data_IF_171601460658
#
_entry.id   IF_171601460658
#
_cell.length_a   1.000
_cell.length_b   1.000
_cell.length_c   1.000
_cell.angle_alpha   90.00
_cell.angle_beta   90.00
_cell.angle_gamma   90.00
#
_symmetry.space_group_name_H-M   'P 1'
#
loop_
_entity.id
_entity.type
_entity.pdbx_description
1 polymer ?
#
# COMPACT_ATOMS: atom_id res chain seq x y z
N UNK A 1 -52.41 -59.64 27.52
CA UNK A 1 -52.04 -59.27 29.06
C UNK A 1 -51.06 -59.24 29.23
N UNK A 2 -50.34 -58.31 30.25
CA UNK A 2 -48.89 -57.53 30.57
C UNK A 2 -48.33 -59.22 31.06
N UNK A 3 -46.84 -58.95 30.49
CA UNK A 3 -45.54 -59.27 32.00
C UNK A 3 -44.86 -58.92 31.08
N UNK A 4 -43.77 -58.56 32.22
CA UNK A 4 -42.63 -57.68 32.10
C UNK A 4 -41.18 -58.29 31.77
N UNK A 5 -40.57 -57.77 31.05
CA UNK A 5 -39.13 -57.99 31.58
C UNK A 5 -38.27 -57.07 31.55
N UNK A 6 -37.37 -56.76 32.59
CA UNK A 6 -36.33 -55.76 33.05
C UNK A 6 -34.96 -56.25 32.68
N UNK A 7 -34.35 -55.04 31.68
CA UNK A 7 -33.26 -55.65 31.57
C UNK A 7 -32.21 -54.82 31.79
N UNK A 8 -31.76 -54.31 32.73
CA UNK A 8 -30.77 -53.97 33.28
C UNK A 8 -29.54 -53.40 32.45
N UNK A 9 -29.57 -52.24 31.81
CA UNK A 9 -28.31 -51.54 31.47
C UNK A 9 -27.36 -51.05 31.84
N UNK A 10 -25.82 -52.08 31.57
CA UNK A 10 -24.56 -51.67 32.07
C UNK A 10 -24.50 -51.04 31.41
N UNK A 11 -24.02 -49.32 32.22
CA UNK A 11 -23.56 -48.52 31.78
C UNK A 11 -21.85 -48.61 31.95
N UNK A 12 -21.13 -48.48 30.30
CA UNK A 12 -19.70 -48.38 30.18
C UNK A 12 -19.84 -46.89 30.50
N UNK A 13 -19.04 -46.62 31.45
CA UNK A 13 -18.28 -45.16 31.90
C UNK A 13 -16.94 -44.98 30.84
N UNK A 14 -16.87 -44.78 29.76
CA UNK A 14 -15.96 -44.19 28.63
C UNK A 14 -15.56 -43.15 29.48
N UNK A 15 -14.19 -42.73 30.17
CA UNK A 15 -13.90 -41.94 30.77
C UNK A 15 -12.77 -41.14 29.60
N UNK A 16 -13.95 -40.17 29.21
CA UNK A 16 -13.30 -39.10 27.50
C UNK A 16 -12.53 -38.16 28.64
N UNK A 17 -11.51 -37.99 28.54
CA UNK A 17 -10.38 -37.20 28.53
C UNK A 17 -10.75 -35.74 27.92
N UNK A 18 -11.54 -35.27 28.11
CA UNK A 18 -11.23 -33.87 27.21
C UNK A 18 -9.77 -33.10 27.63
N UNK A 19 -8.76 -33.02 26.78
CA UNK A 19 -7.72 -32.30 26.66
C UNK A 19 -8.29 -31.26 26.55
N UNK A 20 -8.37 -30.50 27.38
CA UNK A 20 -8.87 -28.88 27.11
C UNK A 20 -6.80 -28.44 26.57
N UNK A 21 -6.96 -28.24 25.91
CA UNK A 21 -5.35 -27.15 24.56
C UNK A 21 -6.07 -26.63 25.40
N UNK A 22 -5.71 -25.72 26.11
CA UNK A 22 -5.71 -24.10 26.22
C UNK A 22 -4.67 -23.44 25.14
N UNK A 23 -4.74 -23.26 24.17
CA UNK A 23 -4.29 -22.69 23.42
C UNK A 23 -4.22 -21.34 23.90
N UNK A 24 -3.08 -20.90 24.45
CA UNK A 24 -2.72 -19.63 25.36
C UNK A 24 -2.94 -19.25 23.68
N UNK A 25 -3.49 -18.18 23.50
CA UNK A 25 -3.45 -16.78 22.26
C UNK A 25 -2.24 -15.83 23.31
N UNK A 26 -1.29 -16.30 22.63
CA UNK A 26 -0.37 -15.04 23.06
C UNK A 26 -0.56 -14.22 21.82
N UNK A 27 -1.73 -13.33 22.38
CA UNK A 27 -1.77 -12.33 21.81
C UNK A 27 -0.58 -11.68 22.02
N UNK A 28 0.46 -11.63 21.01
CA UNK A 28 1.75 -10.69 21.30
C UNK A 28 1.05 -9.25 21.66
N UNK A 29 0.54 -8.87 22.86
CA UNK A 29 0.84 -7.68 22.60
C UNK A 29 2.23 -7.26 23.10
N UNK A 30 3.07 -7.07 21.87
CA UNK A 30 4.12 -5.99 21.66
C UNK A 30 3.34 -4.73 21.74
N UNK A 31 3.50 -4.47 23.32
CA UNK A 31 2.91 -2.89 23.94
C UNK A 31 3.74 -1.77 22.77
N UNK A 32 2.88 -1.07 22.35
CA UNK A 32 3.14 0.10 21.57
C UNK A 32 4.69 0.95 22.34
N UNK A 33 5.96 0.33 22.09
CA UNK A 33 6.89 1.20 22.49
C UNK A 33 7.43 1.77 20.60
N UNK A 34 6.55 2.88 20.66
CA UNK A 34 6.94 3.90 19.69
C UNK A 34 8.13 3.84 19.68
N UNK A 35 9.03 3.17 18.21
CA UNK A 35 10.28 3.82 17.64
C UNK A 35 10.63 4.99 18.38
N UNK A 36 11.47 5.58 18.74
CA UNK A 36 11.45 6.48 19.04
C UNK A 36 12.17 6.94 17.77
N UNK A 37 11.59 8.14 17.18
CA UNK A 37 11.48 9.13 16.00
C UNK A 37 13.02 10.33 16.30
N UNK A 38 14.05 10.17 15.67
CA UNK A 38 15.02 11.61 16.22
C UNK A 38 14.39 12.61 14.55
N UNK A 39 14.25 13.93 14.54
CA UNK A 39 13.72 14.72 14.06
C UNK A 39 15.11 15.69 13.97
N UNK A 40 16.03 15.51 12.99
CA UNK A 40 17.12 16.49 12.43
C UNK A 40 16.91 17.77 12.78
N UNK A 41 17.73 18.67 13.26
CA UNK A 41 17.51 19.81 13.08
C UNK A 41 16.98 20.63 12.16
N UNK A 42 17.92 19.79 10.62
CA UNK A 42 17.59 20.45 9.63
C UNK A 42 16.05 20.03 9.06
N UNK A 43 15.52 19.29 9.50
CA UNK A 43 13.73 18.98 9.18
C UNK A 43 13.17 20.17 9.82
N UNK A 44 13.54 20.71 10.60
CA UNK A 44 12.50 21.80 11.37
C UNK A 44 12.60 22.95 10.76
N UNK A 45 11.70 23.26 9.77
CA UNK A 45 11.35 24.25 9.33
C UNK A 45 11.21 25.86 10.09
N UNK A 46 12.36 26.75 9.79
CA UNK A 46 12.17 27.79 11.19
C UNK A 46 11.92 29.21 9.98
N UNK A 47 11.07 30.17 10.49
CA UNK A 47 10.94 31.20 9.36
C UNK A 47 12.58 32.08 9.09
N UNK A 48 13.26 31.98 9.80
CA UNK A 48 14.57 32.42 9.79
C UNK A 48 15.33 32.09 9.12
N UNK A 49 15.32 30.55 8.63
CA UNK A 49 16.30 29.69 7.65
C UNK A 49 15.77 29.65 6.07
N UNK A 50 14.26 30.74 5.91
CA UNK A 50 13.92 30.91 4.94
C UNK A 50 14.85 31.41 3.54
N UNK A 51 15.81 30.66 2.76
CA UNK A 51 16.44 31.28 1.32
C UNK A 51 18.03 31.64 1.93
N UNK A 52 18.23 30.81 3.47
CA UNK A 52 19.25 30.68 3.90
C UNK A 52 20.25 29.00 4.30
N UNK A 53 19.23 28.51 4.57
CA UNK A 53 19.59 26.82 4.68
C UNK A 53 18.53 26.29 4.00
N UNK A 54 19.70 24.92 3.37
CA UNK A 54 18.48 23.57 3.02
C UNK A 54 18.19 23.44 4.21
N UNK A 55 16.51 22.71 3.79
CA UNK A 55 15.92 21.95 4.70
C UNK A 55 15.53 20.68 4.16
N UNK A 56 15.69 19.57 4.82
CA UNK A 56 15.59 17.67 4.77
C UNK A 56 14.22 18.02 5.01
N UNK A 57 13.87 16.57 4.69
CA UNK A 57 12.55 15.84 5.27
C UNK A 57 12.75 14.40 5.60
N UNK A 58 14.16 14.43 6.93
CA UNK A 58 14.73 13.27 6.95
C UNK A 58 13.51 12.55 8.09
N UNK A 59 13.17 11.66 8.65
CA UNK A 59 12.75 10.98 10.04
C UNK A 59 13.83 10.04 9.79
N UNK A 60 14.46 9.90 11.75
CA UNK A 60 14.99 8.79 11.56
C UNK A 60 14.59 7.73 13.02
N UNK A 61 13.99 6.61 12.31
CA UNK A 61 13.18 5.48 13.26
C UNK A 61 14.72 4.89 13.77
N UNK A 62 14.95 4.99 15.20
CA UNK A 62 15.73 4.49 16.31
C UNK A 62 15.03 3.28 16.47
N UNK A 63 15.95 2.05 16.19
CA UNK A 63 15.73 0.88 16.93
C UNK A 63 16.18 0.25 17.96
N UNK A 64 15.86 -0.17 19.04
CA UNK A 64 16.29 -0.31 20.30
C UNK A 64 16.86 -1.77 20.12
N UNK A 65 17.80 -2.40 20.20
CA UNK A 65 17.99 -3.81 20.00
C UNK A 65 17.62 -4.68 18.84
N UNK A 66 18.07 -4.17 17.34
CA UNK A 66 17.85 -5.14 16.16
C UNK A 66 17.87 -6.48 16.31
N UNK A 67 17.17 -7.33 16.94
CA UNK A 67 16.80 -8.64 16.73
C UNK A 67 16.57 -9.34 15.59
N UNK A 68 17.92 -9.75 15.05
CA UNK A 68 17.58 -10.52 13.63
C UNK A 68 16.60 -11.89 13.46
N UNK A 69 15.47 -11.17 13.32
CA UNK A 69 14.50 -12.44 13.08
C UNK A 69 14.99 -12.91 11.41
N UNK A 70 15.74 -12.97 11.08
CA UNK A 70 15.59 -13.92 9.59
C UNK A 70 14.84 -14.28 8.81
N UNK A 71 13.57 -14.33 9.38
CA UNK A 71 12.19 -15.20 8.40
C UNK A 71 10.97 -14.11 8.59
N UNK A 72 11.13 -12.92 8.57
CA UNK A 72 10.10 -11.71 7.65
C UNK A 72 10.84 -10.75 6.35
N UNK A 73 10.10 -9.92 5.88
CA UNK A 73 10.81 -9.29 5.09
C UNK A 73 11.83 -8.10 5.64
N UNK A 74 13.09 -8.01 5.25
CA UNK A 74 13.97 -7.17 6.01
C UNK A 74 13.58 -5.70 5.68
N UNK A 75 13.56 -4.71 6.19
CA UNK A 75 13.34 -3.56 5.77
C UNK A 75 12.11 -2.65 6.53
N UNK A 76 11.71 -1.60 6.18
CA UNK A 76 10.67 -0.93 6.79
C UNK A 76 9.43 -1.43 6.42
N UNK A 77 7.95 -1.53 7.32
CA UNK A 77 7.41 -2.50 7.11
C UNK A 77 5.85 -1.18 7.48
N UNK A 78 4.31 -1.45 7.04
CA UNK A 78 3.23 -0.62 7.11
C UNK A 78 3.26 -0.05 8.91
N UNK A 79 3.71 -1.39 9.44
CA UNK A 79 3.63 -1.16 11.22
C UNK A 79 5.11 -0.25 11.71
N UNK A 80 5.83 -0.30 11.10
CA UNK A 80 7.37 0.20 11.43
C UNK A 80 6.96 2.03 10.94
N UNK A 81 6.29 2.28 9.79
CA UNK A 81 6.44 3.37 8.88
C UNK A 81 5.24 4.06 10.09
N UNK A 82 3.75 3.53 9.36
CA UNK A 82 2.59 4.55 10.09
C UNK A 82 2.79 5.28 11.80
N UNK A 83 3.38 4.53 12.68
CA UNK A 83 3.78 5.42 13.92
C UNK A 83 4.97 6.54 13.59
N UNK A 84 5.53 6.65 12.74
CA UNK A 84 6.28 7.48 12.40
C UNK A 84 5.97 8.83 11.53
N UNK A 85 4.66 8.45 10.69
CA UNK A 85 3.96 9.74 10.59
C UNK A 85 2.71 9.91 10.65
N UNK A 86 2.33 9.23 12.16
CA UNK A 86 1.36 9.20 13.05
C UNK A 86 -0.09 8.50 12.19
N UNK A 87 0.34 7.82 11.47
CA UNK A 87 -1.07 7.65 10.80
C UNK A 87 -2.12 6.19 11.03
N UNK A 88 -3.56 6.13 11.57
CA UNK A 88 -4.16 5.32 12.04
C UNK A 88 -3.91 4.32 11.27
N UNK A 89 -4.19 3.12 11.77
CA UNK A 89 -3.97 1.63 11.38
C UNK A 89 -5.24 1.14 10.05
N UNK A 90 -6.32 1.99 9.98
CA UNK A 90 -7.10 2.36 9.13
C UNK A 90 -6.96 3.40 8.80
N UNK A 91 -7.93 3.64 7.91
CA UNK A 91 -8.48 4.95 7.15
C UNK A 91 -7.80 5.29 5.91
N UNK A 92 -7.67 6.32 4.70
CA UNK A 92 -7.53 6.60 3.48
C UNK A 92 -9.03 6.95 3.00
N UNK A 93 -9.58 6.93 1.62
CA UNK A 93 -10.88 7.21 1.18
C UNK A 93 -10.86 7.13 -0.33
N UNK A 94 -11.62 7.31 -0.95
CA UNK A 94 -11.34 7.96 -2.30
C UNK A 94 -10.87 6.69 -2.92
N UNK A 95 -10.48 7.36 -4.25
CA UNK A 95 -9.33 6.82 -5.33
C UNK A 95 -8.02 7.04 -5.50
N UNK A 96 -7.00 6.58 -5.36
CA UNK A 96 -5.63 6.27 -5.72
C UNK A 96 -5.35 6.19 -6.66
N UNK A 97 -5.38 6.38 -8.23
CA UNK A 97 -4.61 6.18 -9.32
C UNK A 97 -2.71 5.78 -9.25
N UNK A 98 -2.43 4.87 -9.86
CA UNK A 98 -0.99 4.64 -9.83
C UNK A 98 -0.81 4.94 -11.19
N UNK A 99 0.35 5.17 -12.07
CA UNK A 99 0.48 5.31 -13.45
C UNK A 99 1.79 5.11 -13.27
N UNK A 100 1.95 3.65 -14.26
CA UNK A 100 3.48 2.76 -14.68
C UNK A 100 3.78 2.56 -15.63
N UNK A 101 4.38 2.20 -16.37
CA UNK A 101 4.35 1.77 -17.79
C UNK A 101 4.18 0.18 -17.85
N UNK A 102 3.81 -0.48 -19.02
CA UNK A 102 4.08 -1.72 -19.09
C UNK A 102 3.40 -2.46 -18.52
N UNK A 103 3.02 -3.88 -19.15
CA UNK A 103 2.05 -4.90 -17.72
C UNK A 103 2.36 -5.52 -17.17
N UNK A 104 1.74 -5.23 -15.39
CA UNK A 104 2.24 -5.63 -14.55
C UNK A 104 1.38 -6.88 -13.92
N UNK A 105 1.43 -8.22 -14.28
CA UNK A 105 0.41 -9.33 -14.81
C UNK A 105 0.05 -9.99 -13.74
N UNK A 106 0.52 -9.99 -12.45
CA UNK A 106 0.69 -10.26 -11.12
C UNK A 106 -0.11 -9.68 -10.32
N UNK A 107 -0.05 -8.38 -10.52
CA UNK A 107 -0.36 -6.88 -9.55
C UNK A 107 -1.36 -7.35 -8.61
N UNK A 108 -2.46 -8.01 -8.83
CA UNK A 108 -3.77 -8.40 -7.87
C UNK A 108 -3.55 -9.39 -6.96
N UNK A 109 -2.76 -10.67 -7.27
CA UNK A 109 -1.99 -11.60 -6.46
C UNK A 109 -0.80 -11.46 -5.84
N UNK A 110 -0.43 -9.97 -6.19
CA UNK A 110 0.45 -10.42 -5.37
C UNK A 110 0.52 -8.68 -3.99
N UNK A 111 -0.67 -8.01 -4.37
CA UNK A 111 -1.02 -7.05 -3.56
C UNK A 111 -2.07 -8.14 -2.52
N UNK A 112 -2.51 -9.11 -2.86
CA UNK A 112 -3.60 -10.05 -2.46
C UNK A 112 -2.79 -10.98 -0.88
N UNK A 113 -1.17 -11.18 -1.57
CA UNK A 113 0.11 -11.90 -0.68
C UNK A 113 0.59 -10.52 0.13
N UNK A 114 0.37 -9.36 -0.08
CA UNK A 114 1.05 -8.69 0.90
C UNK A 114 0.03 -8.04 2.12
N UNK A 115 -1.02 -7.78 1.45
CA UNK A 115 -2.22 -7.74 2.23
C UNK A 115 -2.39 -8.58 3.33
N UNK A 116 -2.45 -9.65 2.82
CA UNK A 116 -2.31 -10.76 4.22
C UNK A 116 -1.15 -10.63 4.62
N UNK A 117 0.24 -10.49 4.43
CA UNK A 117 1.52 -10.75 5.34
C UNK A 117 1.74 -9.62 6.36
N UNK A 118 0.52 -8.23 5.73
CA UNK A 118 1.01 -7.04 6.48
C UNK A 118 -0.58 -6.85 7.43
N UNK A 119 -1.58 -7.52 7.45
CA UNK A 119 -2.79 -7.68 8.03
C UNK A 119 -3.47 -6.54 7.31
N UNK A 120 -3.35 -6.17 6.30
CA UNK A 120 -4.57 -5.36 5.43
C UNK A 120 -5.46 -5.66 4.96
N UNK A 121 -6.71 -5.15 4.83
CA UNK A 121 -8.22 -5.32 3.90
C UNK A 121 -7.55 -5.96 2.97
N UNK A 122 -8.08 -7.08 2.24
CA UNK A 122 -8.24 -7.27 1.17
C UNK A 122 -8.28 -6.66 -0.13
N UNK A 123 -7.62 -6.11 -0.80
CA UNK A 123 -7.93 -4.99 -1.92
C UNK A 123 -7.70 -6.26 -3.58
N UNK A 124 -8.91 -5.94 -4.33
CA UNK A 124 -9.53 -7.10 -5.02
C UNK A 124 -9.98 -6.33 -5.94
N UNK A 125 -10.24 -7.29 -7.58
CA UNK A 125 -11.41 -6.55 -8.37
C UNK A 125 -12.74 -6.84 -8.37
N UNK A 126 -12.49 -8.19 -7.35
CA UNK A 126 -14.08 -9.16 -6.95
C UNK A 126 -14.84 -7.96 -5.79
N UNK A 127 -14.08 -7.29 -4.67
CA UNK A 127 -14.42 -6.40 -3.92
C UNK A 127 -14.61 -5.22 -3.95
N UNK A 128 -14.54 -4.42 -5.46
CA UNK A 128 -13.90 -3.24 -5.71
C UNK A 128 -13.12 -2.20 -5.56
N UNK A 129 -12.29 -2.58 -4.67
CA UNK A 129 -11.29 -1.87 -3.84
C UNK A 129 -10.13 -1.70 -5.44
N UNK A 130 -9.66 -2.77 -6.10
CA UNK A 130 -8.50 -2.50 -6.85
C UNK A 130 -9.19 -2.99 -8.24
N UNK A 131 -8.60 -2.23 -9.05
CA UNK A 131 -8.42 -2.10 -10.57
C UNK A 131 -7.43 -2.12 -11.22
N UNK A 132 -7.11 -2.35 -12.54
CA UNK A 132 -6.32 -2.07 -13.38
C UNK A 132 -6.99 -1.72 -14.67
N UNK A 133 -6.32 -0.78 -15.31
CA UNK A 133 -6.57 -0.26 -16.52
C UNK A 133 -5.57 0.18 -17.09
N UNK A 134 -5.44 -0.74 -18.23
CA UNK A 134 -4.45 0.02 -19.54
C UNK A 134 -5.15 1.09 -20.36
N UNK A 135 -3.70 2.19 -20.50
CA UNK A 135 -4.41 3.96 -21.21
C UNK A 135 -4.69 3.41 -22.41
N UNK A 136 -4.23 2.56 -23.02
CA UNK A 136 -4.26 2.48 -24.76
C UNK A 136 -5.38 2.01 -24.84
N UNK A 137 -6.19 1.15 -23.64
CA UNK A 137 -7.33 -0.03 -24.37
C UNK A 137 -6.90 -0.88 -24.36
N UNK A 138 -5.26 -1.59 -24.87
CA UNK A 138 -4.88 -2.90 -25.21
C UNK A 138 -3.77 -3.03 -24.08
N UNK A 139 -3.68 -3.80 -23.82
CA UNK A 139 -2.86 -4.85 -22.86
C UNK A 139 -1.60 -4.51 -23.41
N UNK A 140 -0.51 -3.87 -22.41
CA UNK A 140 0.91 -3.64 -23.12
C UNK A 140 1.97 -4.88 -22.42
N UNK A 141 3.22 -4.85 -23.35
CA UNK A 141 4.25 -5.89 -23.00
C UNK A 141 4.13 -5.85 -21.35
N UNK A 142 4.72 -7.03 -20.60
CA UNK A 142 5.02 -7.11 -19.79
C UNK A 142 6.51 -6.55 -19.37
N UNK A 143 7.00 -5.92 -18.39
CA UNK A 143 8.40 -5.60 -18.05
C UNK A 143 8.59 -6.14 -16.69
N UNK A 144 9.29 -6.75 -16.41
CA UNK A 144 10.07 -7.19 -15.04
C UNK A 144 10.25 -5.93 -14.04
N UNK A 145 11.09 -4.92 -14.64
CA UNK A 145 11.39 -3.64 -13.93
C UNK A 145 10.23 -2.70 -13.23
N UNK A 146 9.71 -2.68 -14.52
CA UNK A 146 8.52 -1.74 -14.23
C UNK A 146 7.19 -2.48 -13.50
N UNK A 147 7.06 -4.01 -13.67
CA UNK A 147 6.28 -4.54 -12.67
C UNK A 147 6.53 -3.97 -11.07
N UNK A 148 8.03 -4.83 -10.81
CA UNK A 148 8.43 -4.79 -9.15
C UNK A 148 8.19 -2.91 -8.85
N UNK A 149 7.96 -1.85 -9.77
CA UNK A 149 7.87 -0.64 -9.65
C UNK A 149 6.65 -0.24 -9.23
N UNK A 150 5.55 -0.99 -9.80
CA UNK A 150 3.92 -0.88 -9.98
C UNK A 150 3.84 -1.42 -8.54
N UNK A 151 4.20 -2.78 -8.25
CA UNK A 151 4.25 -3.46 -7.13
C UNK A 151 4.33 -2.91 -5.83
N UNK A 152 5.18 -1.63 -5.84
CA UNK A 152 5.33 -1.17 -4.66
C UNK A 152 4.72 -0.23 -4.53
N UNK A 153 4.33 0.57 -5.97
CA UNK A 153 3.47 1.42 -5.37
C UNK A 153 1.78 1.34 -5.40
N UNK A 154 1.71 -0.03 -6.11
CA UNK A 154 -0.03 -0.74 -4.99
C UNK A 154 -0.21 -0.73 -3.69
N UNK A 155 1.16 -1.51 -3.15
CA UNK A 155 1.02 -2.35 -2.04
C UNK A 155 1.33 -1.06 -1.27
N UNK A 156 2.20 -0.29 -1.17
CA UNK A 156 2.04 0.87 -0.19
C UNK A 156 1.47 1.75 -0.78
N UNK A 157 0.31 2.51 -1.47
CA UNK A 157 -0.57 3.02 -1.22
C UNK A 157 -1.76 2.38 -0.84
N UNK A 158 -2.21 0.96 -0.88
CA UNK A 158 -2.74 0.34 0.37
C UNK A 158 -2.67 0.42 1.14
N UNK A 159 -1.42 0.07 1.88
CA UNK A 159 -0.56 -0.24 2.85
C UNK A 159 -1.25 1.55 4.10
N UNK A 160 -0.56 2.58 3.55
CA UNK A 160 -0.59 3.77 3.97
C UNK A 160 -2.29 4.38 4.44
N UNK A 161 -3.40 3.71 3.09
CA UNK A 161 -4.69 4.05 2.73
C UNK A 161 -5.98 2.62 2.53
N UNK A 162 -6.06 1.90 3.50
CA UNK A 162 -6.57 0.47 3.60
C UNK A 162 -7.80 0.73 2.85
N UNK A 163 -8.71 1.96 3.27
CA UNK A 163 -9.70 2.14 2.32
C UNK A 163 -10.02 2.67 1.37
N UNK A 164 -8.78 3.21 1.11
CA UNK A 164 -8.84 3.96 -0.90
C UNK A 164 -9.29 2.92 -1.50
N UNK A 165 -9.65 3.07 -2.74
CA UNK A 165 -9.57 2.50 -4.07
C UNK A 165 -8.03 2.67 -5.03
N UNK A 166 -8.10 1.39 -4.89
CA UNK A 166 -6.31 1.25 -5.46
C UNK A 166 -6.91 1.44 -7.48
N UNK A 167 -6.17 2.21 -8.06
CA UNK A 167 -6.41 2.10 -9.32
C UNK A 167 -4.97 1.97 -10.07
N UNK A 168 -4.66 0.84 -10.78
CA UNK A 168 -3.04 0.83 -11.35
C UNK A 168 -3.73 1.04 -12.96
N UNK A 169 -3.14 1.92 -13.58
CA UNK A 169 -3.00 2.47 -14.86
C UNK A 169 -1.97 2.43 -15.53
N UNK A 170 -1.94 1.79 -16.28
CA UNK A 170 -0.50 0.91 -17.28
C UNK A 170 -0.78 1.57 -18.52
N UNK A 171 0.26 2.50 -18.54
CA UNK A 171 0.97 2.93 -19.70
C UNK A 171 1.16 2.01 -21.29
N UNK A 172 1.35 2.17 -22.40
CA UNK A 172 1.69 1.21 -23.30
C UNK A 172 2.89 0.89 -23.21
N UNK A 173 3.87 1.41 -23.11
CA UNK A 173 5.75 1.89 -22.54
C UNK A 173 5.96 3.21 -21.49
N UNK A 174 6.96 3.45 -21.12
CA UNK A 174 7.69 4.48 -20.58
C UNK A 174 8.28 5.58 -21.59
N UNK A 175 7.57 6.03 -22.70
CA UNK A 175 7.65 7.04 -23.15
C UNK A 175 6.84 8.14 -22.40
N UNK A 176 7.32 9.42 -22.38
CA UNK A 176 6.37 10.83 -21.80
C UNK A 176 4.97 10.41 -22.95
N UNK A 177 4.67 10.73 -23.92
CA UNK A 177 3.68 10.81 -24.49
C UNK A 177 2.85 9.36 -23.71
N UNK A 178 3.52 8.39 -23.94
CA UNK A 178 2.30 7.34 -22.98
C UNK A 178 2.07 7.15 -21.56
N UNK A 179 2.89 8.11 -20.98
CA UNK A 179 2.73 8.08 -19.50
C UNK A 179 1.40 9.16 -19.17
N UNK A 180 2.03 10.65 -20.08
CA UNK A 180 0.81 11.45 -19.49
C UNK A 180 -0.30 10.94 -20.64
N UNK A 181 -0.50 10.07 -21.41
CA UNK A 181 -1.94 9.62 -21.50
C UNK A 181 -2.52 8.92 -20.42
N UNK A 182 -1.84 8.35 -19.93
CA UNK A 182 -1.84 7.42 -18.52
C UNK A 182 -2.54 7.82 -17.65
N UNK A 183 -1.65 9.47 -17.16
CA UNK A 183 -2.18 10.34 -16.22
C UNK A 183 -3.39 10.87 -16.69
N UNK A 184 -3.56 11.20 -18.08
CA UNK A 184 -5.25 11.56 -18.77
C UNK A 184 -5.88 10.66 -18.22
N UNK A 185 -5.81 9.28 -18.69
CA UNK A 185 -6.52 8.43 -17.94
C UNK A 185 -7.05 8.27 -16.23
N UNK A 186 -5.90 8.15 -15.95
CA UNK A 186 -5.82 8.20 -14.48
C UNK A 186 -6.57 9.32 -13.78
N UNK A 187 -6.90 10.44 -14.07
CA UNK A 187 -7.53 11.67 -13.27
C UNK A 187 -9.24 10.77 -13.79
N UNK A 188 -9.50 10.57 -15.54
CA UNK A 188 -10.49 10.32 -15.42
C UNK A 188 -11.64 9.23 -14.63
N UNK A 189 -10.49 8.29 -14.37
CA UNK A 189 -10.88 6.68 -13.36
C UNK A 189 -11.01 7.80 -12.33
N UNK A 190 -10.58 8.34 -11.44
CA UNK A 190 -10.84 9.14 -10.23
C UNK A 190 -11.70 10.27 -10.72
N UNK A 191 -11.87 10.93 -10.97
CA UNK A 191 -13.10 11.66 -11.51
C UNK A 191 -14.43 10.93 -12.07
N UNK A 192 -14.26 9.88 -11.99
CA UNK A 192 -15.77 9.26 -12.88
C UNK A 192 -17.03 9.74 -11.30
N UNK A 193 -17.79 9.69 -11.93
CA UNK A 193 -18.82 10.19 -10.93
C UNK A 193 -19.22 11.04 -10.05
N UNK A 194 -18.08 12.18 -10.37
CA UNK A 194 -17.75 12.95 -9.48
C UNK A 194 -16.65 13.11 -8.63
N UNK A 195 -16.09 11.52 -8.87
CA UNK A 195 -15.17 11.47 -7.72
C UNK A 195 -13.81 12.46 -7.49
N UNK A 196 -13.42 12.29 -6.06
CA UNK A 196 -12.11 13.02 -5.76
C UNK A 196 -11.16 12.36 -5.64
N UNK A 197 -9.59 12.41 -5.53
CA UNK A 197 -8.98 11.42 -5.30
C UNK A 197 -7.54 12.27 -5.59
N UNK A 198 -6.24 11.06 -6.16
CA UNK A 198 -4.73 10.65 -6.00
C UNK A 198 -4.37 10.76 -7.52
N UNK A 199 -3.53 11.21 -8.07
CA UNK A 199 -2.78 10.71 -8.92
C UNK A 199 -1.37 10.47 -8.77
N UNK A 200 -1.12 9.36 -7.91
CA UNK A 200 0.75 9.12 -7.88
C UNK A 200 1.27 8.50 -9.20
N UNK A 201 2.80 8.86 -9.11
CA UNK A 201 3.91 8.92 -10.60
C UNK A 201 4.86 8.92 -10.04
N UNK A 202 5.77 7.68 -10.07
CA UNK A 202 6.67 6.99 -9.39
C UNK A 202 8.16 7.20 -10.43
N UNK A 203 7.92 7.79 -11.38
CA UNK A 203 8.95 7.90 -12.71
C UNK A 203 9.11 9.45 -13.09
N UNK A 204 10.52 10.17 -13.61
CA UNK A 204 10.51 10.96 -14.02
C UNK A 204 11.75 10.95 -15.15
N UNK A 205 12.47 12.42 -15.50
CA UNK A 205 12.94 12.67 -16.27
C UNK A 205 14.21 13.86 -16.19
N UNK A 206 15.04 14.08 -16.48
CA UNK A 206 16.02 15.44 -16.58
C UNK A 206 15.06 16.44 -17.21
N UNK A 207 15.43 17.84 -16.10
CA UNK A 207 14.52 18.88 -16.39
C UNK A 207 14.58 19.00 -17.80
N UNK A 208 13.94 19.54 -18.80
CA UNK A 208 14.05 20.55 -20.22
C UNK A 208 13.21 21.54 -20.65
N UNK A 209 13.86 22.60 -21.37
CA UNK A 209 13.14 23.80 -21.77
C UNK A 209 11.18 24.30 -21.93
N UNK A 210 11.11 22.30 -22.09
CA UNK A 210 9.33 23.12 -23.03
C UNK A 210 8.73 22.09 -22.38
N UNK A 211 9.15 21.49 -20.87
CA UNK A 211 8.51 20.78 -19.85
C UNK A 211 7.21 21.23 -19.84
N UNK A 212 7.29 22.34 -19.38
CA UNK A 212 5.76 23.38 -19.12
C UNK A 212 4.62 22.87 -20.02
N UNK A 213 5.14 22.39 -21.26
CA UNK A 213 4.15 22.02 -22.13
C UNK A 213 3.11 21.46 -21.86
N UNK A 214 3.52 20.09 -20.95
CA UNK A 214 2.80 19.21 -19.93
C UNK A 214 1.99 19.62 -18.69
N UNK A 215 2.33 20.74 -18.40
CA UNK A 215 1.23 21.15 -17.52
C UNK A 215 -0.29 20.94 -17.57
N UNK A 216 -0.20 20.70 -18.55
CA UNK A 216 -2.48 20.53 -19.02
C UNK A 216 -2.57 19.54 -18.29
N UNK A 217 -1.99 18.43 -18.19
CA UNK A 217 -1.89 16.88 -17.81
C UNK A 217 -2.23 16.81 -16.57
N UNK A 218 -1.99 18.08 -15.44
CA UNK A 218 -2.12 18.29 -14.17
C UNK A 218 -3.36 18.79 -13.91
N UNK A 219 -4.20 19.31 -14.62
CA UNK A 219 -5.44 20.80 -14.32
C UNK A 219 -6.25 20.29 -13.63
N UNK A 220 -6.50 19.33 -12.82
CA UNK A 220 -8.01 19.13 -12.23
C UNK A 220 -8.02 19.50 -10.70
N UNK A 221 -9.55 20.20 -10.43
CA UNK A 221 -9.73 20.91 -9.25
C UNK A 221 -10.27 19.57 -8.39
N UNK A 222 -10.03 17.90 -9.02
CA UNK A 222 -10.53 16.81 -7.69
C UNK A 222 -9.64 16.14 -7.94
N UNK A 223 -8.76 16.30 -8.33
CA UNK A 223 -7.38 15.18 -8.23
C UNK A 223 -6.43 16.11 -7.91
N UNK A 224 -5.31 15.51 -7.01
CA UNK A 224 -3.88 15.89 -6.55
C UNK A 224 -3.65 15.19 -7.28
N UNK A 225 -2.04 15.70 -7.77
CA UNK A 225 -0.74 14.80 -8.57
C UNK A 225 0.22 14.65 -7.64
N UNK A 226 1.13 13.35 -7.13
CA UNK A 226 1.97 13.06 -6.46
C UNK A 226 3.28 13.02 -7.73
N UNK A 227 4.78 13.32 -7.11
CA UNK A 227 5.28 12.41 -8.23
C UNK A 227 6.76 12.38 -7.70
N UNK A 228 7.32 11.49 -8.23
CA UNK A 228 8.69 11.10 -7.52
C UNK A 228 10.14 12.40 -7.72
N UNK A 229 10.82 12.89 -6.64
CA UNK A 229 12.36 13.79 -7.40
C UNK A 229 12.89 12.92 -8.01
N UNK A 230 12.83 11.75 -8.06
CA UNK A 230 13.99 11.19 -8.65
C UNK A 230 14.94 10.65 -7.36
N UNK A 231 15.85 9.44 -7.98
CA UNK A 231 16.69 8.80 -6.61
C UNK A 231 18.14 9.08 -7.00
N UNK A 232 18.59 10.17 -7.54
CA UNK A 232 20.13 9.98 -8.07
C UNK A 232 20.52 11.13 -7.18
N UNK A 233 19.47 12.20 -6.46
CA UNK A 233 20.05 13.41 -5.95
C UNK A 233 20.58 14.67 -7.33
N UNK A 234 19.60 15.27 -7.51
CA UNK A 234 19.58 16.63 -8.15
C UNK A 234 20.67 17.33 -8.41
#
# INVERSE_FOLDING_TARGET
MRKWYSSIFLVNATLVFVIVVSSSLLAQSQGSQHAAVLVPDSTVERPQDKGIRAHTNHLIRLQANPTPNALSPSGETPQTIRPVYKLPSTGGSQKIAIVDAFDYPTAENDLKVFSARFGLPLCTTANGCFKKVYANGTKPRADCGWAQEAALDIEWAHAMAPNAKIILVEAANNSFANLFRAVDVATSQVTTGGGKGEVSMSWGGAEFSTESSYDGHFQNNNVVYFAASGDLGG
#
